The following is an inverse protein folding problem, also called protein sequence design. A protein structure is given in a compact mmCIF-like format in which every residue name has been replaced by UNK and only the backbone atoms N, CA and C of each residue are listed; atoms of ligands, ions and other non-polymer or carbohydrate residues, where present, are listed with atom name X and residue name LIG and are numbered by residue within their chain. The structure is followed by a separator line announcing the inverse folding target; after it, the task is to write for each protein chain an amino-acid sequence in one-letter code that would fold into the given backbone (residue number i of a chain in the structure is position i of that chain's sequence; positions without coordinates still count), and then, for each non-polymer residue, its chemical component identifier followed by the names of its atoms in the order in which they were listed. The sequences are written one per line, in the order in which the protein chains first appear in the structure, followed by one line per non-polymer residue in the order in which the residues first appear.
data_IF_387097825576
#
_entry.id   IF_387097825576
#
_cell.length_a   1.000
_cell.length_b   1.000
_cell.length_c   1.000
_cell.angle_alpha   90.00
_cell.angle_beta   90.00
_cell.angle_gamma   90.00
#
_symmetry.space_group_name_H-M   'P 1'
#
loop_
_entity.id
_entity.type
_entity.pdbx_description
1 polymer ?
#
# COMPACT_ATOMS: atom_id res chain seq x y z
N UNK A 1 31.16 24.46 18.25
CA UNK A 1 29.87 25.79 17.52
C UNK A 1 29.64 25.03 16.29
N UNK A 2 28.49 24.31 16.35
CA UNK A 2 27.74 23.99 17.16
C UNK A 2 27.01 22.47 16.65
N UNK A 3 26.58 21.76 17.57
CA UNK A 3 26.19 20.42 17.69
C UNK A 3 24.25 20.48 16.96
N UNK A 4 23.81 20.98 15.98
CA UNK A 4 22.68 20.12 15.91
C UNK A 4 21.98 18.48 16.21
N UNK A 5 21.17 18.38 17.21
CA UNK A 5 20.88 17.62 17.74
C UNK A 5 19.98 16.72 16.75
N UNK A 6 20.27 15.51 16.18
CA UNK A 6 19.07 14.58 15.76
C UNK A 6 18.15 14.23 16.94
N UNK A 7 17.17 14.62 17.27
CA UNK A 7 16.18 14.12 17.88
C UNK A 7 15.34 12.92 17.19
N UNK A 8 15.60 11.79 17.65
CA UNK A 8 14.72 10.66 17.84
C UNK A 8 13.51 10.82 18.63
N UNK A 9 12.59 10.91 18.38
CA UNK A 9 11.70 11.02 19.08
C UNK A 9 10.88 9.29 19.44
N UNK A 10 11.25 8.85 20.45
CA UNK A 10 10.69 7.62 20.48
C UNK A 10 9.36 7.63 21.46
N UNK A 11 8.25 7.62 20.45
CA UNK A 11 7.33 7.76 21.12
C UNK A 11 6.95 6.48 21.71
N UNK A 12 6.58 6.23 23.29
CA UNK A 12 6.83 4.92 24.19
C UNK A 12 4.52 5.20 23.75
N UNK A 13 3.92 3.90 22.80
CA UNK A 13 2.51 3.93 23.52
C UNK A 13 2.06 2.58 23.94
N UNK A 14 1.38 2.98 25.56
CA UNK A 14 0.54 1.97 26.33
C UNK A 14 -0.83 2.25 25.97
N UNK A 15 -1.85 1.41 25.82
CA UNK A 15 -2.82 1.10 25.02
C UNK A 15 -4.09 1.83 25.59
N UNK A 16 -3.55 2.74 26.46
CA UNK A 16 -5.04 3.74 27.60
C UNK A 16 -4.21 4.89 27.32
N UNK A 17 -2.91 5.42 26.43
CA UNK A 17 -2.67 7.07 26.40
C UNK A 17 -3.41 7.51 24.99
N UNK A 18 -4.10 8.81 25.15
CA UNK A 18 -4.52 9.04 24.17
C UNK A 18 -3.34 10.22 23.22
N UNK A 19 -3.13 9.42 21.90
CA UNK A 19 -2.93 10.36 21.46
C UNK A 19 -3.05 11.65 21.06
N UNK A 20 -2.11 12.58 22.02
CA UNK A 20 -2.18 14.15 21.64
C UNK A 20 -1.28 14.56 20.82
N UNK A 21 -1.22 14.80 19.56
CA UNK A 21 -0.15 15.58 18.62
C UNK A 21 -1.07 17.18 19.02
N UNK A 22 -0.51 17.45 19.49
CA UNK A 22 0.14 19.07 19.45
C UNK A 22 0.13 19.80 18.43
N UNK A 23 -0.90 20.24 17.68
CA UNK A 23 -0.66 21.20 16.96
C UNK A 23 -1.99 21.11 15.22
N UNK A 24 -2.51 19.97 15.94
CA UNK A 24 -3.25 19.67 14.34
C UNK A 24 -5.02 20.23 14.52
N UNK A 25 -5.41 20.43 13.78
CA UNK A 25 -7.01 21.16 13.90
C UNK A 25 -7.63 20.02 14.48
N UNK A 26 -8.58 20.59 15.18
CA UNK A 26 -9.37 19.42 15.89
C UNK A 26 -10.54 18.49 14.72
N UNK A 27 -10.52 18.82 13.61
CA UNK A 27 -11.14 18.11 12.77
C UNK A 27 -10.41 17.30 11.96
N UNK A 28 -10.32 15.70 11.84
CA UNK A 28 -9.28 15.12 11.56
C UNK A 28 -9.81 15.25 9.76
N UNK A 29 -10.72 15.55 9.30
CA UNK A 29 -11.32 16.01 8.17
C UNK A 29 -10.92 17.20 7.21
N UNK A 30 -9.72 17.78 7.60
CA UNK A 30 -9.39 18.86 6.87
C UNK A 30 -9.07 18.56 5.60
N UNK A 31 -9.55 19.59 4.42
CA UNK A 31 -9.30 19.29 2.98
C UNK A 31 -10.30 17.41 2.32
N UNK A 32 -10.65 17.60 3.00
CA UNK A 32 -12.02 16.48 2.76
C UNK A 32 -12.90 16.79 2.36
N UNK A 33 -13.66 16.82 0.93
CA UNK A 33 -14.82 17.50 0.42
C UNK A 33 -16.43 17.12 1.43
N UNK A 34 -17.06 18.67 1.21
CA UNK A 34 -18.46 17.84 1.99
C UNK A 34 -19.19 16.87 1.64
N UNK A 35 -19.21 16.51 0.34
CA UNK A 35 -20.28 15.44 -0.10
C UNK A 35 -19.33 14.15 0.34
N UNK A 36 -17.83 14.13 0.34
CA UNK A 36 -17.55 12.88 0.93
C UNK A 36 -18.18 12.85 2.28
N UNK A 37 -17.64 13.88 3.51
CA UNK A 37 -16.96 13.66 4.54
C UNK A 37 -18.99 13.41 5.21
N UNK A 38 -19.94 14.28 4.72
CA UNK A 38 -21.57 13.82 4.67
C UNK A 38 -21.23 12.34 4.35
N UNK A 39 -21.17 12.38 3.30
CA UNK A 39 -21.38 10.12 3.16
C UNK A 39 -20.68 9.36 3.96
N UNK A 40 -19.71 9.96 4.71
CA UNK A 40 -18.92 9.00 5.46
C UNK A 40 -19.54 8.75 6.45
N UNK A 41 -19.98 10.32 7.01
CA UNK A 41 -20.60 10.42 8.53
C UNK A 41 -21.82 9.50 8.43
N UNK A 42 -22.34 9.34 7.38
CA UNK A 42 -24.15 8.26 6.87
C UNK A 42 -23.37 7.06 7.63
N UNK A 43 -22.48 6.33 6.96
CA UNK A 43 -21.82 5.05 6.99
C UNK A 43 -21.20 4.47 7.62
N UNK A 44 -20.47 5.66 8.91
CA UNK A 44 -19.64 4.78 9.46
C UNK A 44 -20.27 6.05 10.87
N UNK A 45 -21.10 6.21 11.35
CA UNK A 45 -21.57 6.89 12.38
C UNK A 45 -20.98 6.23 13.36
N UNK A 46 -21.02 4.91 13.75
CA UNK A 46 -20.88 4.32 15.37
C UNK A 46 -19.66 4.37 15.58
N UNK A 47 -18.39 4.39 14.42
CA UNK A 47 -16.98 4.03 14.37
C UNK A 47 -16.00 5.11 14.05
N UNK A 48 -16.35 6.63 13.90
CA UNK A 48 -16.01 7.23 13.03
C UNK A 48 -14.77 7.47 13.73
N UNK A 49 -14.64 7.75 15.26
CA UNK A 49 -12.94 8.16 15.57
C UNK A 49 -12.31 7.15 15.73
N UNK A 50 -11.88 5.89 15.80
CA UNK A 50 -11.03 4.91 15.70
C UNK A 50 -10.29 5.93 13.87
N UNK A 51 -11.38 5.67 12.86
CA UNK A 51 -10.75 5.46 11.61
C UNK A 51 -10.28 7.01 11.12
N UNK A 52 -10.92 8.14 12.41
CA UNK A 52 -10.07 9.81 12.07
C UNK A 52 -8.47 9.76 12.54
N UNK A 53 -8.23 8.95 13.13
CA UNK A 53 -6.97 8.75 13.47
C UNK A 53 -5.77 8.31 12.49
N UNK A 54 -5.98 7.38 12.07
CA UNK A 54 -5.45 6.28 10.85
C UNK A 54 -5.59 7.49 9.58
N UNK A 55 -6.60 7.78 9.23
CA UNK A 55 -7.19 8.77 8.19
C UNK A 55 -6.12 9.79 8.18
N UNK A 56 -5.92 11.06 9.89
CA UNK A 56 -5.47 11.80 9.32
C UNK A 56 -3.90 11.86 9.94
N UNK A 57 -3.43 10.58 10.09
CA UNK A 57 -1.79 10.20 9.93
C UNK A 57 -1.90 9.75 8.29
N UNK A 58 -2.82 9.48 7.69
CA UNK A 58 -2.89 9.07 5.54
C UNK A 58 -2.59 10.41 5.37
N UNK A 59 -3.68 11.62 5.83
CA UNK A 59 -3.83 12.72 5.49
C UNK A 59 -2.45 13.77 5.36
N UNK A 60 -1.46 13.24 6.22
CA UNK A 60 -0.03 14.11 6.59
C UNK A 60 0.48 13.75 5.16
N UNK A 61 0.16 12.88 4.44
CA UNK A 61 1.19 12.52 3.29
C UNK A 61 2.87 11.96 3.07
N UNK A 62 2.92 11.90 4.75
CA UNK A 62 3.87 11.13 5.06
C UNK A 62 4.10 9.44 5.00
N UNK A 63 5.29 9.12 4.46
CA UNK A 63 4.95 7.56 4.29
C UNK A 63 4.73 6.86 5.96
N UNK A 64 4.37 6.05 5.33
CA UNK A 64 3.24 5.06 7.20
C UNK A 64 4.02 3.75 7.12
N UNK A 65 4.35 3.09 8.35
CA UNK A 65 4.54 1.83 8.59
C UNK A 65 3.94 1.11 9.25
N UNK A 66 2.85 0.50 9.19
CA UNK A 66 2.07 -0.03 10.61
C UNK A 66 2.33 -1.01 10.26
N UNK A 67 3.03 -2.07 11.34
CA UNK A 67 3.52 -3.58 11.22
C UNK A 67 2.86 -4.16 12.26
N UNK A 68 1.05 -4.18 13.03
CA UNK A 68 0.59 -4.57 14.07
C UNK A 68 -1.02 -3.70 13.66
N UNK A 69 -1.37 -3.80 12.28
CA UNK A 69 -2.33 -4.25 11.92
C UNK A 69 -2.83 -5.42 12.21
N UNK A 70 -4.56 -5.49 12.37
CA UNK A 70 -5.32 -6.83 12.49
C UNK A 70 -5.63 -7.35 11.82
N UNK A 71 -5.35 -7.91 11.24
CA UNK A 71 -6.05 -8.58 9.39
C UNK A 71 -7.10 -9.38 10.37
N UNK A 72 -7.92 -9.96 8.96
CA UNK A 72 -9.44 -10.03 9.48
C UNK A 72 -9.63 -11.56 10.04
N UNK A 73 -8.31 -12.30 9.06
CA UNK A 73 -8.10 -13.47 9.48
C UNK A 73 -7.97 -14.15 10.87
N UNK A 74 -7.60 -13.15 11.63
CA UNK A 74 -7.48 -13.13 13.13
C UNK A 74 -8.47 -12.61 13.92
N UNK A 75 -9.09 -14.02 14.12
CA UNK A 75 -10.61 -13.73 15.02
C UNK A 75 -10.66 -12.18 15.74
N UNK A 76 -11.54 -11.99 15.76
CA UNK A 76 -12.31 -11.17 16.80
C UNK A 76 -11.95 -9.36 16.96
N UNK A 77 -12.14 -8.90 15.87
CA UNK A 77 -12.11 -7.51 15.15
C UNK A 77 -12.20 -6.71 14.66
N UNK A 78 -13.41 -5.66 14.55
CA UNK A 78 -14.20 -4.75 13.88
C UNK A 78 -12.95 -3.89 13.42
N UNK A 79 -11.80 -4.16 13.80
CA UNK A 79 -10.65 -3.68 13.90
C UNK A 79 -9.69 -3.51 12.39
N UNK A 80 -9.78 -4.54 11.31
CA UNK A 80 -9.18 -4.75 10.26
C UNK A 80 -9.98 -3.27 9.38
N UNK A 81 -11.41 -2.88 9.60
CA UNK A 81 -12.17 -2.36 8.91
C UNK A 81 -11.75 -1.13 9.43
N UNK A 82 -11.58 -0.23 10.28
CA UNK A 82 -10.95 0.82 10.35
C UNK A 82 -9.87 1.39 9.70
N UNK A 83 -8.44 0.24 9.76
CA UNK A 83 -7.89 0.54 8.95
C UNK A 83 -7.64 0.95 8.00
N UNK A 84 -8.83 -0.14 6.92
CA UNK A 84 -8.83 -0.31 5.77
C UNK A 84 -9.98 1.35 5.63
N UNK A 85 -10.70 1.13 6.13
CA UNK A 85 -11.52 2.84 5.72
C UNK A 85 -10.72 3.93 6.00
N UNK A 86 -9.81 3.90 6.57
CA UNK A 86 -8.98 5.53 6.69
C UNK A 86 -7.98 5.34 5.65
N UNK A 87 -7.12 4.44 5.01
CA UNK A 87 -6.38 4.55 3.61
C UNK A 87 -7.00 4.54 2.13
N UNK A 88 -8.65 3.78 2.55
CA UNK A 88 -9.54 4.04 0.96
C UNK A 88 -10.10 5.30 1.28
N UNK A 89 -10.59 5.81 2.63
CA UNK A 89 -11.11 7.35 2.77
C UNK A 89 -10.20 8.34 2.09
N UNK A 90 -8.80 8.15 2.34
CA UNK A 90 -7.73 8.55 1.95
C UNK A 90 -7.26 8.77 0.82
N UNK A 91 -7.33 7.57 -0.01
CA UNK A 91 -7.52 7.82 -1.35
C UNK A 91 -8.27 7.61 -2.43
N UNK A 92 -9.73 7.96 -2.19
CA UNK A 92 -10.56 8.80 -2.58
C UNK A 92 -11.00 10.21 -2.26
N UNK A 93 -10.25 10.78 -1.23
CA UNK A 93 -10.29 12.17 -1.14
C UNK A 93 -9.04 12.11 -1.73
N UNK A 94 -7.61 11.72 -2.12
CA UNK A 94 -6.93 12.54 -2.75
C UNK A 94 -7.41 12.35 -4.27
N UNK A 95 -7.94 11.11 -4.85
CA UNK A 95 -8.52 10.85 -6.33
C UNK A 95 -9.48 12.39 -6.67
N UNK A 96 -10.72 13.08 -5.83
CA UNK A 96 -11.54 13.29 -5.66
C UNK A 96 -11.01 14.90 -6.07
N UNK A 97 -10.19 15.07 -5.01
CA UNK A 97 -9.22 16.78 -4.96
C UNK A 97 -8.46 17.16 -6.17
N UNK A 98 -7.44 15.74 -6.49
CA UNK A 98 -6.54 15.97 -7.73
C UNK A 98 -7.78 16.31 -8.66
N UNK A 99 -8.95 15.63 -9.45
CA UNK A 99 -9.88 15.73 -10.22
C UNK A 99 -10.33 17.33 -10.12
N UNK A 100 -10.66 17.26 -8.63
CA UNK A 100 -11.85 19.15 -8.61
C UNK A 100 -10.84 19.90 -9.25
N UNK A 101 -9.47 19.85 -9.36
CA UNK A 101 -8.34 20.79 -9.64
C UNK A 101 -8.22 20.84 -10.93
N UNK A 102 -8.03 19.64 -11.44
CA UNK A 102 -8.32 19.51 -13.32
C UNK A 102 -9.41 20.56 -13.83
N UNK A 103 -10.61 19.69 -13.13
CA UNK A 103 -11.70 20.49 -13.91
C UNK A 103 -11.51 21.81 -13.85
N UNK A 104 -11.52 22.06 -12.65
CA UNK A 104 -11.92 23.88 -12.13
C UNK A 104 -10.48 24.49 -13.49
N UNK A 105 -9.35 24.18 -13.52
CA UNK A 105 -8.12 25.01 -14.38
C UNK A 105 -8.85 24.47 -15.33
N UNK A 106 -9.18 23.39 -15.76
CA UNK A 106 -9.86 23.50 -17.59
C UNK A 106 -10.94 23.94 -17.76
N UNK A 107 -11.98 24.42 -16.79
CA UNK A 107 -12.92 25.54 -17.11
C UNK A 107 -12.26 26.52 -16.71
N UNK A 108 -11.55 27.11 -16.52
CA UNK A 108 -10.73 28.39 -16.52
C UNK A 108 -9.88 28.79 -17.93
N UNK A 109 -9.46 27.57 -18.17
CA UNK A 109 -8.54 27.74 -19.51
C UNK A 109 -9.68 27.38 -21.02
N UNK A 110 -10.84 27.41 -21.00
CA UNK A 110 -11.86 27.48 -21.59
C UNK A 110 -12.71 28.43 -21.50
N UNK A 111 -12.16 29.32 -20.44
CA UNK A 111 -13.27 31.11 -20.51
C UNK A 111 -12.18 31.97 -20.87
N UNK A 112 -10.89 31.30 -20.63
CA UNK A 112 -9.80 32.85 -20.93
C UNK A 112 -8.65 32.25 -21.85
N UNK A 113 -8.88 31.81 -23.15
CA UNK A 113 -7.63 31.41 -23.97
C UNK A 113 -6.19 31.92 -23.86
N UNK A 114 -6.72 33.33 -23.31
CA UNK A 114 -5.05 34.43 -23.58
C UNK A 114 -4.38 33.87 -22.56
N UNK A 115 -4.74 33.52 -21.20
CA UNK A 115 -4.23 32.70 -20.20
C UNK A 115 -2.99 32.15 -20.05
N UNK A 116 -1.36 32.85 -20.41
CA UNK A 116 -0.27 31.85 -20.60
C UNK A 116 -0.04 31.01 -18.95
N UNK A 117 -0.40 29.76 -19.42
CA UNK A 117 -0.18 28.79 -18.60
C UNK A 117 0.99 28.43 -17.80
N UNK A 118 2.27 28.96 -18.69
CA UNK A 118 3.72 28.95 -18.33
C UNK A 118 3.91 29.64 -16.90
N UNK A 119 3.49 30.77 -17.16
CA UNK A 119 3.80 32.07 -16.32
C UNK A 119 3.03 31.65 -14.72
N UNK A 120 2.11 31.01 -14.93
CA UNK A 120 0.92 30.75 -13.54
C UNK A 120 0.79 29.47 -13.23
N UNK A 121 1.98 29.15 -11.94
CA UNK A 121 1.89 27.55 -11.68
C UNK A 121 0.50 26.81 -11.17
N UNK A 122 -0.40 27.61 -10.95
CA UNK A 122 -1.61 27.35 -10.27
C UNK A 122 -1.83 26.41 -11.39
N UNK A 123 -2.39 26.59 -12.84
CA UNK A 123 -2.49 25.52 -13.74
C UNK A 123 -1.36 24.51 -14.43
N UNK A 124 0.00 24.32 -13.84
CA UNK A 124 0.30 23.21 -13.03
C UNK A 124 -0.23 21.99 -12.38
N UNK A 125 -1.38 21.53 -12.60
CA UNK A 125 -2.18 20.48 -12.04
C UNK A 125 -2.03 19.21 -12.31
N UNK A 126 -1.22 18.63 -13.31
CA UNK A 126 -1.27 17.43 -13.88
C UNK A 126 0.23 16.47 -13.48
N UNK A 127 0.28 15.07 -13.87
CA UNK A 127 1.53 14.81 -13.80
C UNK A 127 1.37 13.57 -15.60
N UNK A 128 2.36 13.26 -15.81
CA UNK A 128 2.44 12.46 -17.28
C UNK A 128 1.48 11.39 -17.52
N UNK A 129 1.06 11.10 -16.67
CA UNK A 129 -0.26 10.07 -16.55
C UNK A 129 -1.58 10.30 -15.43
N UNK A 130 -2.81 9.52 -15.42
CA UNK A 130 -4.18 9.65 -15.11
C UNK A 130 -3.78 9.11 -13.61
N UNK A 131 -3.48 7.90 -13.83
CA UNK A 131 -3.49 6.98 -12.01
C UNK A 131 -2.91 7.81 -11.34
N UNK A 132 -3.17 7.93 -10.00
CA UNK A 132 -2.72 8.32 -9.26
C UNK A 132 -2.61 7.55 -7.88
N UNK A 133 -3.33 6.61 -7.49
CA UNK A 133 -3.47 5.78 -6.73
C UNK A 133 -3.02 3.97 -7.10
N UNK A 134 -2.09 3.78 -6.41
CA UNK A 134 -1.90 2.18 -6.56
C UNK A 134 -1.62 1.23 -5.17
N UNK A 135 -2.91 0.39 -5.49
CA UNK A 135 -3.16 -0.72 -4.13
C UNK A 135 -2.44 -2.31 -4.82
N UNK A 136 -1.24 -2.86 -3.68
CA UNK A 136 -0.81 -3.51 -3.84
C UNK A 136 -1.05 -5.08 -3.20
N UNK A 137 -1.81 -5.34 -3.22
CA UNK A 137 -2.78 -6.80 -2.39
C UNK A 137 -2.12 -7.74 -3.10
N UNK A 138 -1.86 -9.16 -1.98
CA UNK A 138 -1.34 -10.54 -2.46
C UNK A 138 -2.51 -11.44 -2.87
N UNK A 139 -4.13 -11.16 -2.51
CA UNK A 139 -5.01 -12.18 -2.95
C UNK A 139 -6.17 -11.69 -3.73
N UNK A 140 -6.72 -12.09 -5.00
CA UNK A 140 -7.95 -11.81 -4.88
C UNK A 140 -8.84 -11.51 -4.19
N UNK A 141 -9.19 -12.67 -3.11
CA UNK A 141 -10.39 -12.27 -1.82
C UNK A 141 -10.10 -11.23 -1.44
N UNK A 142 -9.04 -10.71 -0.69
CA UNK A 142 -8.32 -8.93 -0.53
C UNK A 142 -8.56 -8.54 -1.37
N UNK A 143 -8.53 -8.66 -2.86
CA UNK A 143 -8.71 -7.17 -3.30
C UNK A 143 -10.40 -7.20 -3.22
N UNK A 144 -10.84 -8.24 -3.58
CA UNK A 144 -12.19 -7.99 -3.58
C UNK A 144 -13.22 -7.63 -2.32
N UNK A 145 -12.98 -7.67 -1.08
CA UNK A 145 -12.61 -6.77 0.26
C UNK A 145 -12.27 -5.60 0.12
N UNK A 146 -11.31 -5.16 -0.59
CA UNK A 146 -11.07 -3.61 -0.91
C UNK A 146 -11.87 -2.67 -2.21
N UNK A 147 -12.28 -3.59 -2.94
CA UNK A 147 -12.85 -2.90 -4.19
C UNK A 147 -14.68 -2.56 -3.55
N UNK A 148 -14.76 -3.86 -2.84
CA UNK A 148 -16.46 -3.98 -2.42
C UNK A 148 -16.50 -2.61 -1.28
N UNK A 149 -15.42 -2.26 -0.59
CA UNK A 149 -15.43 -1.48 0.72
C UNK A 149 -15.21 0.09 0.05
N UNK A 150 -14.46 0.30 -1.11
CA UNK A 150 -13.89 0.85 -2.35
C UNK A 150 -15.05 2.13 -2.42
N UNK A 151 -15.93 1.19 -3.27
CA UNK A 151 -17.45 1.52 -3.52
C UNK A 151 -18.43 1.75 -2.54
N UNK A 152 -18.72 1.22 -1.38
CA UNK A 152 -19.39 1.52 -0.31
C UNK A 152 -18.89 3.30 0.05
N UNK A 153 -17.70 3.07 0.35
CA UNK A 153 -17.12 4.79 0.72
C UNK A 153 -16.92 5.99 -0.08
N UNK A 154 -17.46 5.56 -1.48
CA UNK A 154 -17.86 6.50 -2.89
C UNK A 154 -19.35 6.65 -2.60
N UNK A 155 -19.56 8.13 -2.70
CA UNK A 155 -20.64 8.32 -2.68
C UNK A 155 -21.40 8.83 -4.24
N UNK A 156 -20.65 7.71 -4.99
CA UNK A 156 -21.18 7.42 -6.65
C UNK A 156 -21.74 6.33 -7.05
N UNK A 157 -22.57 6.14 -7.88
CA UNK A 157 -23.14 5.03 -8.12
C UNK A 157 -22.29 3.68 -8.57
N UNK A 158 -22.41 2.63 -8.22
CA UNK A 158 -21.76 1.95 -9.07
C UNK A 158 -22.52 1.54 -10.59
N UNK A 159 -21.41 1.41 -11.70
CA UNK A 159 -22.06 0.94 -12.73
C UNK A 159 -22.18 -0.24 -13.29
N UNK A 160 -23.28 -0.97 -13.28
CA UNK A 160 -24.13 -2.62 -12.99
C UNK A 160 -23.36 -3.63 -13.95
N UNK A 161 -23.06 -3.13 -15.26
CA UNK A 161 -22.01 -4.30 -16.55
C UNK A 161 -21.18 -4.78 -15.87
N UNK A 162 -19.86 -3.45 -15.09
CA UNK A 162 -18.59 -3.68 -14.44
C UNK A 162 -18.72 -4.47 -13.35
N UNK A 163 -19.37 -4.54 -12.20
CA UNK A 163 -20.06 -5.43 -11.51
C UNK A 163 -20.20 -7.07 -11.40
N UNK A 164 -21.16 -6.71 -12.61
CA UNK A 164 -21.20 -8.19 -13.20
C UNK A 164 -20.01 -9.34 -13.13
N UNK A 165 -19.29 -8.61 -14.28
CA UNK A 165 -17.57 -9.08 -14.44
C UNK A 165 -17.01 -9.00 -13.49
N UNK A 166 -17.00 -8.10 -12.42
CA UNK A 166 -16.14 -8.66 -11.03
C UNK A 166 -16.17 -9.37 -10.02
N UNK A 167 -17.58 -9.00 -9.97
CA UNK A 167 -18.23 -10.60 -9.37
C UNK A 167 -18.07 -12.04 -9.49
N UNK A 168 -17.85 -11.84 -10.76
CA UNK A 168 -17.41 -13.17 -12.27
C UNK A 168 -16.42 -13.65 -11.57
N UNK A 169 -14.95 -12.61 -11.86
CA UNK A 169 -13.86 -12.71 -11.46
C UNK A 169 -13.27 -13.02 -10.05
N UNK A 170 -13.89 -12.32 -9.01
CA UNK A 170 -13.45 -12.07 -7.88
C UNK A 170 -14.00 -12.95 -6.74
N UNK A 171 -15.37 -13.17 -7.18
CA UNK A 171 -16.85 -14.10 -6.76
C UNK A 171 -17.88 -12.64 -5.44
N UNK A 172 -18.57 -13.50 -5.63
CA UNK A 172 -20.07 -12.78 -4.90
C UNK A 172 -19.76 -12.38 -3.51
N UNK A 173 -19.75 -13.65 -2.41
CA UNK A 173 -19.80 -13.15 -1.04
C UNK A 173 -18.34 -13.42 -0.49
N UNK A 174 -18.19 -12.68 0.81
CA UNK A 174 -17.27 -13.30 1.80
C UNK A 174 -17.67 -14.41 2.57
N UNK A 175 -18.87 -14.74 2.32
CA UNK A 175 -19.21 -15.94 3.32
C UNK A 175 -19.67 -17.22 2.09
N UNK A 176 -19.54 -17.38 1.30
CA UNK A 176 -19.01 -18.67 0.60
C UNK A 176 -17.59 -19.28 1.31
N UNK A 177 -17.40 -19.08 2.20
CA UNK A 177 -16.51 -19.71 2.79
C UNK A 177 -16.20 -21.55 2.40
N UNK A 178 -15.62 -22.26 1.84
CA UNK A 178 -15.18 -23.62 1.37
C UNK A 178 -15.57 -24.13 3.12
N UNK A 179 -15.79 -25.31 3.37
CA UNK A 179 -15.52 -26.32 4.54
C UNK A 179 -14.32 -25.99 5.33
N UNK A 180 -14.07 -25.46 6.50
CA UNK A 180 -13.13 -25.13 6.66
C UNK A 180 -11.95 -27.01 7.22
N UNK A 181 -11.00 -26.60 6.67
CA UNK A 181 -10.06 -27.84 6.79
C UNK A 181 -9.21 -28.20 8.38
N UNK A 182 -10.44 -28.82 8.56
CA UNK A 182 -10.19 -29.63 10.18
C UNK A 182 -8.21 -29.82 10.41
N UNK A 183 -7.85 -29.98 9.36
CA UNK A 183 -5.92 -29.99 9.69
C UNK A 183 -5.29 -29.21 9.84
N UNK A 184 -5.80 -27.63 9.31
CA UNK A 184 -5.32 -26.76 8.99
C UNK A 184 -5.52 -25.30 10.37
N UNK A 185 -4.68 -24.60 11.05
CA UNK A 185 -5.34 -23.92 11.81
C UNK A 185 -6.33 -22.59 11.12
N UNK A 186 -7.07 -21.89 12.07
CA UNK A 186 -8.30 -21.19 11.69
C UNK A 186 -8.15 -19.62 11.15
N UNK A 187 -6.83 -19.28 11.01
CA UNK A 187 -7.15 -18.14 10.40
C UNK A 187 -5.86 -18.72 9.13
N UNK A 188 -5.41 -20.13 9.11
CA UNK A 188 -5.32 -20.23 7.81
C UNK A 188 -6.37 -20.33 6.88
N UNK A 189 -7.37 -20.82 7.13
CA UNK A 189 -8.71 -21.23 6.62
C UNK A 189 -9.41 -20.24 6.30
N UNK A 190 -9.42 -18.50 7.19
CA UNK A 190 -9.85 -17.79 6.84
C UNK A 190 -8.95 -17.24 5.91
N UNK A 191 -7.93 -16.96 5.90
CA UNK A 191 -6.88 -16.22 4.82
C UNK A 191 -7.07 -16.60 3.17
N UNK A 192 -7.07 -17.84 3.38
CA UNK A 192 -7.12 -18.71 2.07
C UNK A 192 -8.81 -19.08 1.76
N UNK A 193 -9.64 -18.67 2.76
CA UNK A 193 -10.94 -19.05 2.19
C UNK A 193 -11.42 -18.24 0.63
N UNK A 194 -11.74 -18.45 -0.05
CA UNK A 194 -12.32 -18.00 -1.34
C UNK A 194 -11.31 -17.67 -2.41
N UNK A 195 -11.27 -17.10 -3.35
CA UNK A 195 -10.28 -16.78 -4.45
C UNK A 195 -8.99 -16.59 -4.22
N UNK A 196 -7.76 -17.48 -4.31
CA UNK A 196 -6.65 -17.50 -3.33
C UNK A 196 -5.63 -17.09 -4.73
N UNK A 197 -6.47 -17.06 -5.57
CA UNK A 197 -5.32 -16.35 -7.56
C UNK A 197 -4.42 -15.23 -7.18
N UNK A 198 -3.30 -15.01 -7.19
CA UNK A 198 -2.68 -14.30 -7.09
C UNK A 198 -2.17 -13.30 -8.38
N UNK A 199 -2.58 -13.39 -9.55
CA UNK A 199 -3.01 -13.15 -10.59
C UNK A 199 -4.01 -11.86 -10.91
N UNK A 200 -3.84 -10.88 -10.86
CA UNK A 200 -4.74 -10.13 -10.93
C UNK A 200 -4.25 -8.57 -11.50
N UNK A 201 -5.17 -7.99 -12.19
CA UNK A 201 -4.51 -6.16 -12.34
C UNK A 201 -5.75 -5.63 -13.25
N UNK A 202 -6.11 -4.33 -12.66
CA UNK A 202 -7.45 -3.83 -12.86
C UNK A 202 -7.29 -2.40 -12.83
N UNK A 203 -7.75 -1.33 -13.57
CA UNK A 203 -8.06 -0.20 -13.47
C UNK A 203 -9.60 0.43 -13.04
N UNK A 204 -9.67 1.39 -11.93
CA UNK A 204 -10.83 1.39 -11.36
C UNK A 204 -10.71 3.26 -11.71
N UNK A 205 -11.83 4.01 -12.54
CA UNK A 205 -11.97 5.19 -12.88
C UNK A 205 -13.39 5.60 -12.07
N UNK A 206 -13.12 6.80 -11.78
CA UNK A 206 -14.39 7.55 -11.18
C UNK A 206 -14.86 8.77 -12.06
N UNK A 207 -16.36 8.63 -12.34
CA UNK A 207 -16.53 9.44 -13.22
C UNK A 207 -17.44 10.51 -12.51
N UNK A 208 -18.22 11.24 -12.86
CA UNK A 208 -19.35 12.32 -12.22
C UNK A 208 -20.02 11.91 -11.59
N UNK A 209 -20.98 10.71 -12.24
CA UNK A 209 -21.89 9.96 -11.47
C UNK A 209 -21.89 8.24 -11.02
N UNK A 210 -20.47 7.94 -11.45
CA UNK A 210 -20.09 6.26 -11.44
C UNK A 210 -19.19 5.80 -10.81
N UNK A 211 -18.72 4.68 -10.39
CA UNK A 211 -17.38 4.23 -10.65
C UNK A 211 -17.36 3.49 -11.51
N UNK A 212 -16.23 3.44 -12.54
CA UNK A 212 -15.79 2.06 -13.79
C UNK A 212 -15.08 1.37 -13.02
N UNK A 213 -15.07 -0.03 -12.99
CA UNK A 213 -14.04 -1.32 -13.09
C UNK A 213 -13.54 -1.64 -14.01
N UNK A 214 -12.19 -2.09 -14.21
CA UNK A 214 -11.88 -2.33 -15.69
C UNK A 214 -11.31 -1.18 -16.77
N UNK A 215 -10.92 -0.22 -15.95
CA UNK A 215 -10.87 0.91 -17.25
C UNK A 215 -9.81 0.46 -17.67
N UNK A 216 -8.94 0.87 -19.13
CA UNK A 216 -7.64 1.47 -19.34
C UNK A 216 -6.69 1.63 -18.03
N UNK A 217 -5.57 1.39 -17.83
CA UNK A 217 -4.79 1.99 -17.17
C UNK A 217 -4.77 3.54 -16.94
N UNK A 218 -3.94 4.07 -18.62
CA UNK A 218 -4.03 5.68 -18.75
C UNK A 218 -5.56 6.33 -18.56
N UNK A 219 -6.23 5.98 -18.51
CA UNK A 219 -7.48 6.12 -18.22
C UNK A 219 -8.28 6.23 -17.13
N UNK A 220 -7.62 5.45 -15.90
CA UNK A 220 -7.54 5.26 -14.77
C UNK A 220 -7.72 6.05 -13.62
N UNK A 221 -8.19 6.21 -12.64
CA UNK A 221 -7.90 6.88 -11.45
C UNK A 221 -7.01 6.12 -10.27
N UNK A 222 -6.96 5.03 -9.77
CA UNK A 222 -6.99 4.12 -9.38
C UNK A 222 -6.21 2.59 -10.06
N UNK A 223 -5.32 2.05 -9.64
CA UNK A 223 -4.84 0.72 -9.89
C UNK A 223 -4.54 -0.27 -8.86
N UNK A 224 -5.24 -1.60 -9.03
CA UNK A 224 -5.37 -2.53 -8.08
C UNK A 224 -4.51 -3.05 -8.91
N UNK A 225 -3.66 -4.47 -8.11
CA UNK A 225 -2.75 -5.13 -8.48
C UNK A 225 -2.18 -6.10 -7.38
N UNK A 226 -1.64 -7.36 -8.53
CA UNK A 226 -0.91 -8.61 -7.14
C UNK A 226 0.34 -7.72 -7.67
N UNK A 227 1.59 -7.59 -6.83
CA UNK A 227 2.89 -7.59 -7.29
C UNK A 227 3.63 -8.28 -8.27
N UNK A 228 2.53 -9.54 -8.43
CA UNK A 228 3.21 -10.36 -9.34
C UNK A 228 2.44 -10.03 -10.78
N UNK A 229 1.02 -9.84 -10.89
CA UNK A 229 0.99 -9.66 -11.81
C UNK A 229 1.05 -8.08 -12.81
N UNK A 230 1.59 -7.13 -11.87
CA UNK A 230 2.41 -6.15 -12.11
C UNK A 230 3.71 -5.73 -12.59
N UNK A 231 4.44 -6.72 -11.82
CA UNK A 231 5.89 -7.07 -12.52
C UNK A 231 5.85 -7.66 -13.61
N UNK A 232 4.82 -8.84 -14.10
CA UNK A 232 4.70 -9.31 -15.46
C UNK A 232 4.91 -8.18 -16.20
N UNK A 233 3.89 -7.23 -16.08
CA UNK A 233 2.94 -6.31 -16.87
C UNK A 233 4.16 -5.31 -17.08
N UNK A 234 4.93 -4.94 -16.18
CA UNK A 234 6.22 -4.51 -16.20
C UNK A 234 7.72 -4.89 -17.01
N UNK A 235 7.56 -6.23 -17.14
CA UNK A 235 8.37 -7.11 -17.96
C UNK A 235 7.88 -7.61 -19.54
N UNK A 236 7.07 -7.04 -19.75
CA UNK A 236 6.16 -7.37 -21.12
C UNK A 236 5.96 -8.24 -21.18
N UNK A 237 5.04 -9.12 -19.68
CA UNK A 237 4.62 -10.77 -19.56
C UNK A 237 4.98 -11.69 -20.63
N UNK A 238 4.56 -12.74 -19.66
CA UNK A 238 5.29 -14.11 -19.59
C UNK A 238 4.63 -14.80 -21.35
N UNK A 239 3.52 -13.97 -21.82
CA UNK A 239 2.47 -14.70 -22.64
C UNK A 239 2.28 -14.65 -24.32
N UNK A 240 2.97 -13.53 -24.44
CA UNK A 240 2.98 -12.79 -25.65
C UNK A 240 4.71 -12.57 -26.40
N UNK A 241 5.88 -13.78 -26.27
CA UNK A 241 7.10 -13.83 -27.44
C UNK A 241 6.27 -14.61 -29.01
N UNK A 242 5.22 -13.31 -29.83
CA UNK A 242 4.43 -13.45 -30.74
C UNK A 242 5.67 -12.29 -31.59
N UNK A 243 6.87 -12.98 -33.08
CA UNK A 243 7.32 -12.58 -33.79
C UNK A 243 8.32 -11.49 -33.53
N UNK A 244 9.38 -12.03 -32.73
CA UNK A 244 10.43 -11.69 -32.63
C UNK A 244 11.19 -10.02 -32.41
N UNK A 245 10.08 -9.24 -31.70
CA UNK A 245 10.50 -8.11 -31.17
C UNK A 245 10.33 -7.76 -30.03
N UNK A 246 10.96 -7.39 -28.85
CA UNK A 246 11.08 -6.68 -27.64
C UNK A 246 9.57 -6.49 -27.52
N UNK A 247 8.44 -6.45 -26.69
CA UNK A 247 7.19 -5.41 -26.57
C UNK A 247 8.34 -4.68 -25.63
N UNK A 248 7.74 -3.00 -25.87
CA UNK A 248 8.61 -2.29 -25.11
C UNK A 248 7.85 -2.63 -23.71
N UNK A 249 8.48 -2.40 -22.58
CA UNK A 249 8.11 -2.13 -21.16
C UNK A 249 6.95 -1.14 -21.38
N UNK A 250 5.84 -1.56 -21.07
CA UNK A 250 4.70 -0.43 -20.70
C UNK A 250 3.98 -0.10 -19.44
N UNK A 251 5.27 0.69 -18.99
CA UNK A 251 5.34 1.31 -17.26
C UNK A 251 5.22 2.28 -16.97
N UNK A 252 4.51 3.12 -18.55
CA UNK A 252 4.14 4.69 -17.83
C UNK A 252 3.05 4.85 -17.45
N UNK A 253 2.43 4.10 -16.99
CA UNK A 253 1.20 4.63 -16.14
C UNK A 253 1.22 4.37 -15.22
N UNK A 254 2.53 3.87 -14.38
CA UNK A 254 3.24 4.05 -13.00
C UNK A 254 3.87 5.67 -12.90
N UNK A 255 4.07 6.60 -13.98
CA UNK A 255 5.16 7.56 -13.70
C UNK A 255 4.24 8.40 -12.61
N UNK A 256 2.87 8.86 -12.84
CA UNK A 256 2.54 9.95 -11.64
C UNK A 256 1.86 9.49 -10.26
N UNK A 257 2.08 8.09 -10.22
CA UNK A 257 1.84 7.66 -9.09
C UNK A 257 1.75 8.71 -7.50
N UNK A 258 1.17 9.05 -6.96
CA UNK A 258 1.02 9.78 -5.46
C UNK A 258 0.65 9.05 -4.52
N UNK A 259 0.06 8.05 -4.46
CA UNK A 259 -0.15 7.14 -3.45
C UNK A 259 0.16 5.49 -3.66
N UNK A 260 1.05 5.08 -2.92
CA UNK A 260 1.17 3.62 -3.10
C UNK A 260 0.59 2.98 -1.62
N UNK A 261 -0.64 2.11 -1.69
CA UNK A 261 -0.27 1.07 -0.43
C UNK A 261 0.01 -0.05 -1.11
N UNK A 262 0.66 -0.40 0.25
CA UNK A 262 0.60 -2.04 0.03
C UNK A 262 0.33 -2.69 1.62
N UNK A 263 -0.76 -3.62 1.24
CA UNK A 263 -2.08 -4.39 2.55
C UNK A 263 -1.28 -5.80 2.41
N UNK A 264 -1.35 -6.14 3.46
CA UNK A 264 -1.36 -7.43 3.96
C UNK A 264 0.35 -7.53 3.15
N UNK A 265 1.21 -7.14 3.78
CA UNK A 265 2.86 -6.99 3.43
C UNK A 265 3.55 -8.51 4.08
N UNK A 266 3.03 -8.83 5.15
CA UNK A 266 3.33 -10.34 5.60
C UNK A 266 2.87 -11.42 4.26
N UNK A 267 1.78 -11.05 3.86
CA UNK A 267 1.31 -12.32 3.24
C UNK A 267 2.08 -12.26 2.00
N UNK A 268 2.40 -10.80 1.37
CA UNK A 268 3.53 -10.45 0.21
C UNK A 268 4.36 -10.81 0.35
N UNK A 269 5.01 -10.94 1.80
CA UNK A 269 6.36 -11.85 2.29
C UNK A 269 6.61 -13.22 2.57
N UNK A 270 5.29 -13.82 2.30
CA UNK A 270 5.41 -15.14 2.12
C UNK A 270 5.39 -15.65 1.00
N UNK A 271 4.31 -14.70 -0.40
CA UNK A 271 4.59 -15.09 -1.81
C UNK A 271 6.04 -15.10 -2.06
N UNK A 272 6.68 -13.71 -2.20
CA UNK A 272 7.30 -13.31 -2.99
C UNK A 272 7.64 -12.20 -3.32
N UNK A 273 8.97 -11.49 -2.01
CA UNK A 273 9.04 -10.11 -1.51
C UNK A 273 9.80 -8.92 -2.70
N UNK A 274 10.46 -10.32 -3.54
CA UNK A 274 11.19 -9.16 -5.06
C UNK A 274 10.02 -8.86 -5.88
N UNK A 275 9.33 -9.37 -5.58
CA UNK A 275 7.83 -9.15 -7.03
C UNK A 275 7.53 -7.38 -6.64
N UNK A 276 7.33 -7.08 -5.10
CA UNK A 276 7.17 -6.13 -4.60
C UNK A 276 8.32 -5.13 -4.86
N UNK A 277 9.55 -5.50 -4.88
CA UNK A 277 10.74 -4.52 -4.78
C UNK A 277 10.83 -4.00 -6.56
N UNK A 278 10.55 -4.91 -6.97
CA UNK A 278 10.86 -4.41 -8.55
C UNK A 278 9.62 -3.85 -8.88
N UNK A 279 8.45 -4.05 -8.01
CA UNK A 279 7.58 -2.90 -8.75
C UNK A 279 7.80 -1.50 -8.11
N UNK A 280 8.17 -1.77 -6.80
CA UNK A 280 8.40 0.09 -6.45
C UNK A 280 9.30 0.62 -6.85
N UNK A 281 10.60 -0.01 -7.67
CA UNK A 281 11.81 0.58 -8.40
C UNK A 281 11.07 1.02 -10.08
N UNK A 282 10.05 0.89 -10.31
CA UNK A 282 9.53 1.36 -11.17
C UNK A 282 8.41 2.05 -11.68
N UNK A 283 8.51 2.84 -10.28
CA UNK A 283 7.57 3.59 -9.80
C UNK A 283 7.92 5.18 -10.04
N UNK A 284 6.91 6.80 -10.66
CA UNK A 284 7.39 7.65 -11.16
C UNK A 284 8.67 7.32 -12.16
N UNK A 285 8.91 6.52 -12.82
CA UNK A 285 9.47 7.15 -14.15
C UNK A 285 9.61 7.94 -15.02
N UNK A 286 10.12 8.96 -15.61
CA UNK A 286 9.66 9.49 -17.04
C UNK A 286 9.18 8.49 -18.32
N UNK A 287 8.10 8.98 -18.28
CA UNK A 287 7.44 7.73 -19.31
C UNK A 287 8.28 8.19 -20.64
N UNK A 288 8.17 7.04 -21.36
CA UNK A 288 8.75 6.79 -22.46
C UNK A 288 8.79 7.06 -23.74
N UNK A 289 6.94 6.98 -23.72
CA UNK A 289 6.00 7.83 -24.76
C UNK A 289 5.31 8.80 -24.33
N UNK A 290 5.06 9.14 -25.46
CA UNK A 290 4.40 10.86 -25.47
C UNK A 290 2.58 10.08 -25.59
N UNK A 291 2.19 10.78 -24.15
CA UNK A 291 1.05 10.57 -23.87
C UNK A 291 -0.01 11.99 -23.80
N UNK A 292 -1.75 12.37 -24.18
CA UNK A 292 -2.38 13.16 -24.46
C UNK A 292 -1.90 13.98 -23.80
N UNK A 293 -1.65 14.24 -22.24
CA UNK A 293 -1.36 15.28 -21.62
C UNK A 293 -0.43 16.40 -21.87
N UNK A 294 -1.52 17.68 -21.89
CA UNK A 294 -0.84 18.86 -21.82
C UNK A 294 0.49 19.46 -21.04
N UNK A 295 1.90 19.07 -21.93
CA UNK A 295 3.41 19.05 -21.08
C UNK A 295 3.27 20.77 -20.07
N UNK A 296 2.44 21.87 -20.99
CA UNK A 296 2.67 22.88 -20.02
C UNK A 296 1.83 22.76 -18.79
N UNK A 297 1.29 21.72 -18.25
CA UNK A 297 0.75 21.74 -17.26
C UNK A 297 0.84 21.05 -16.21
N UNK A 298 2.32 19.95 -16.61
CA UNK A 298 2.27 19.27 -16.00
C UNK A 298 3.34 19.49 -14.53
N UNK A 299 3.39 18.94 -13.34
CA UNK A 299 4.20 19.64 -11.98
C UNK A 299 5.32 19.49 -12.50
N UNK A 300 6.48 20.64 -11.82
CA UNK A 300 7.94 21.00 -12.12
C UNK A 300 8.44 19.41 -11.68
N UNK A 301 8.09 19.16 -10.48
CA UNK A 301 8.43 17.88 -9.54
C UNK A 301 8.61 16.64 -10.41
N UNK A 302 7.66 16.37 -11.58
CA UNK A 302 7.68 15.20 -12.11
C UNK A 302 8.60 15.53 -13.64
N UNK A 303 8.93 16.94 -14.03
CA UNK A 303 9.72 16.93 -15.22
C UNK A 303 11.28 16.23 -14.31
N UNK A 304 11.47 17.22 -13.26
CA UNK A 304 12.89 16.92 -12.49
C UNK A 304 13.04 15.45 -11.56
N UNK A 305 11.74 14.41 -11.94
CA UNK A 305 12.48 13.20 -11.73
C UNK A 305 12.61 13.06 -10.03
N UNK A 306 12.01 14.12 -9.52
CA UNK A 306 11.87 14.14 -8.35
C UNK A 306 10.15 13.61 -7.75
N UNK A 307 9.13 13.08 -8.19
CA UNK A 307 7.80 12.82 -8.12
C UNK A 307 8.25 11.51 -6.66
N UNK A 308 9.13 10.40 -6.86
CA UNK A 308 9.21 9.67 -5.74
C UNK A 308 9.60 10.19 -4.51
N UNK A 309 10.19 11.69 -4.31
CA UNK A 309 9.83 12.52 -2.70
C UNK A 309 8.44 13.25 -2.37
N UNK A 310 7.91 13.27 -3.66
CA UNK A 310 6.37 13.59 -3.30
C UNK A 310 4.86 12.38 -3.19
N UNK A 311 5.23 11.24 -3.59
CA UNK A 311 4.76 9.80 -3.03
C UNK A 311 4.72 9.53 -1.68
N UNK A 312 3.93 8.96 -1.67
CA UNK A 312 3.07 8.50 -0.09
C UNK A 312 3.35 6.85 -0.27
N UNK A 313 4.16 6.25 0.01
CA UNK A 313 3.97 4.97 0.64
C UNK A 313 2.80 4.92 1.78
N UNK A 314 2.36 3.59 1.56
CA UNK A 314 1.50 2.94 3.45
C UNK A 314 1.66 1.78 2.91
N UNK A 315 2.66 1.13 4.24
CA UNK A 315 2.80 -0.44 4.39
C UNK A 315 2.39 -0.95 5.26
N UNK A 316 1.13 -2.02 4.93
CA UNK A 316 0.40 -1.94 6.11
C UNK A 316 0.95 -4.10 6.34
N UNK A 317 1.04 -4.35 8.01
CA UNK A 317 1.19 -5.58 7.74
C UNK A 317 0.80 -6.42 9.58
N UNK A 318 0.42 -7.61 9.79
CA UNK A 318 0.46 -8.23 10.71
C UNK A 318 1.82 -7.83 11.72
N UNK A 319 2.76 -8.34 10.87
CA UNK A 319 4.42 -8.22 11.63
C UNK A 319 4.85 -7.28 10.79
N UNK A 320 6.53 -7.24 11.90
CA UNK A 320 7.07 -6.54 11.20
C UNK A 320 8.50 -7.53 10.70
N UNK A 321 8.86 -7.21 9.26
CA UNK A 321 10.53 -7.98 8.92
C UNK A 321 11.14 -7.56 8.78
N UNK A 322 12.78 -7.68 8.64
CA UNK A 322 13.74 -6.87 8.58
C UNK A 322 14.07 -6.26 6.89
N UNK A 323 13.10 -7.20 5.60
CA UNK A 323 12.93 -7.15 4.64
C UNK A 323 11.78 -5.65 4.35
N UNK A 324 10.70 -5.68 4.88
CA UNK A 324 9.78 -4.66 5.42
C UNK A 324 10.84 -3.34 5.45
N UNK A 325 11.62 -3.34 6.71
CA UNK A 325 12.35 -2.51 7.07
C UNK A 325 13.24 -1.72 6.26
N UNK A 326 13.65 -2.37 5.21
CA UNK A 326 14.49 -2.23 4.42
C UNK A 326 14.39 -1.61 3.49
N UNK A 327 13.29 -2.01 2.85
CA UNK A 327 12.16 -1.69 1.64
C UNK A 327 11.82 -0.18 2.28
N UNK A 328 10.86 -0.20 3.48
CA UNK A 328 10.73 1.69 3.97
C UNK A 328 11.75 2.05 4.49
N UNK A 329 13.09 1.78 4.54
CA UNK A 329 14.48 2.43 4.53
C UNK A 329 14.97 3.16 3.61
N UNK A 330 14.84 2.23 2.61
CA UNK A 330 15.32 2.44 0.85
C UNK A 330 14.68 3.17 0.07
N UNK A 331 13.01 3.00 -0.07
CA UNK A 331 12.27 3.18 -1.18
C UNK A 331 11.23 4.05 -1.24
N UNK A 332 11.05 4.28 0.34
CA UNK A 332 10.21 5.21 0.76
C UNK A 332 11.00 6.60 1.02
N UNK A 333 10.57 7.90 0.18
CA UNK A 333 11.55 8.73 0.23
C UNK A 333 10.82 9.99 0.43
N UNK A 334 9.61 10.09 1.00
CA UNK A 334 8.76 11.40 1.50
C UNK A 334 9.24 12.64 1.99
N UNK A 335 9.19 13.51 1.18
CA UNK A 335 10.08 14.79 2.03
C UNK A 335 9.16 15.64 3.08
N UNK A 336 7.85 15.19 3.30
CA UNK A 336 7.26 15.00 4.40
C UNK A 336 7.79 14.18 5.77
N UNK A 337 8.84 13.31 5.19
CA UNK A 337 9.44 12.17 6.63
C UNK A 337 8.30 10.63 6.74
N UNK A 338 8.74 10.13 7.82
CA UNK A 338 8.38 8.99 7.47
C UNK A 338 7.48 8.98 8.98
N UNK A 339 6.52 8.25 9.13
CA UNK A 339 5.62 7.53 10.54
C UNK A 339 5.96 5.93 10.53
N UNK A 340 6.78 5.31 11.70
CA UNK A 340 6.61 4.07 11.81
C UNK A 340 5.41 3.69 13.06
N UNK A 341 4.72 2.81 13.29
CA UNK A 341 3.92 2.73 14.07
C UNK A 341 4.46 1.17 14.85
N UNK A 342 5.12 1.13 15.86
CA UNK A 342 6.09 0.16 16.24
C UNK A 342 5.24 -0.56 17.82
N UNK A 343 4.80 -1.41 17.76
CA UNK A 343 4.05 -2.02 18.69
C UNK A 343 5.28 -2.99 20.04
N UNK A 344 5.37 -2.49 20.95
CA UNK A 344 5.87 -3.65 22.14
C UNK A 344 4.97 -4.66 22.41
N UNK A 345 5.57 -5.85 22.04
CA UNK A 345 5.05 -7.29 22.66
C UNK A 345 5.44 -7.31 23.89
N UNK A 346 4.48 -8.19 24.79
CA UNK A 346 5.19 -8.88 25.94
C UNK A 346 5.70 -10.47 25.42
N UNK A 347 6.67 -10.31 26.06
CA UNK A 347 7.79 -11.33 25.35
C UNK A 347 6.77 -12.27 25.98
N UNK A 348 7.61 -13.58 25.24
CA UNK A 348 6.84 -15.03 25.88
C UNK A 348 7.82 -15.83 26.56
N UNK A 349 8.89 -15.57 26.37
CA UNK A 349 10.26 -16.16 27.36
C UNK A 349 9.25 -16.63 28.54
N UNK A 350 9.07 -15.77 29.67
CA UNK A 350 8.34 -15.75 30.73
C UNK A 350 7.55 -16.98 30.75
N UNK A 351 6.69 -16.87 29.86
CA UNK A 351 5.30 -18.23 29.75
C UNK A 351 6.23 -19.27 29.81
N UNK A 352 6.98 -19.61 29.35
CA UNK A 352 7.75 -21.38 28.96
C UNK A 352 7.82 -21.83 30.54
N UNK A 353 6.97 -22.90 30.49
CA UNK A 353 7.08 -23.38 31.86
C UNK A 353 8.20 -24.14 32.22
N UNK A 354 8.72 -24.23 31.27
CA UNK A 354 10.41 -25.38 31.39
C UNK A 354 11.37 -24.27 31.07
N UNK A 355 12.57 -24.28 32.18
CA UNK A 355 13.54 -23.49 32.33
C UNK A 355 14.93 -24.11 31.04
N UNK A 356 13.83 -23.99 30.10
CA UNK A 356 15.26 -24.45 28.85
C UNK A 356 16.51 -22.93 28.88
N UNK A 357 17.51 -23.74 29.06
CA UNK A 357 18.72 -23.28 29.33
C UNK A 357 19.00 -22.52 28.05
N UNK A 358 18.67 -21.48 27.59
CA UNK A 358 19.42 -21.50 26.36
C UNK A 358 20.77 -20.71 26.05
N UNK A 359 20.91 -21.36 25.25
CA UNK A 359 22.79 -20.74 24.86
C UNK A 359 23.57 -20.12 23.92
N UNK A 360 23.60 -19.23 23.56
CA UNK A 360 23.85 -18.36 22.86
C UNK A 360 25.43 -18.39 22.40
N UNK A 361 25.60 -18.95 21.25
CA UNK A 361 27.50 -19.35 20.79
C UNK A 361 27.58 -18.31 19.67
N UNK A 362 28.45 -17.34 19.95
CA UNK A 362 28.92 -16.56 18.65
C UNK A 362 29.83 -17.27 17.59
N UNK A 363 29.62 -17.39 16.02
CA UNK A 363 30.68 -17.34 15.57
C UNK A 363 30.52 -16.11 14.48
N UNK A 364 31.62 -16.23 13.79
CA UNK A 364 32.57 -15.45 13.01
C UNK A 364 31.98 -15.42 11.21
N UNK A 365 31.64 -15.04 10.56
CA UNK A 365 31.02 -14.48 9.42
C UNK A 365 32.08 -13.51 8.64
N UNK A 366 33.15 -13.58 7.02
CA UNK A 366 33.35 -12.75 6.65
C UNK A 366 32.98 -11.23 5.92
N UNK A 367 31.27 -12.03 5.61
CA UNK A 367 30.36 -10.90 5.15
C UNK A 367 29.08 -11.56 5.66
N UNK A 368 28.16 -10.32 5.18
CA UNK A 368 26.97 -10.07 5.37
C UNK A 368 26.21 -11.29 4.00
N UNK A 369 26.59 -11.45 3.30
CA UNK A 369 26.34 -12.38 1.62
C UNK A 369 26.62 -13.80 2.23
N UNK A 370 28.08 -13.94 3.08
CA UNK A 370 28.22 -15.61 3.36
C UNK A 370 27.84 -15.81 5.04
N UNK A 371 26.93 -15.53 5.12
CA UNK A 371 26.01 -14.97 6.87
C UNK A 371 25.71 -16.52 6.93
N UNK A 372 24.97 -17.05 5.78
CA UNK A 372 23.73 -18.46 6.26
C UNK A 372 25.15 -19.53 5.99
N UNK A 373 25.64 -19.49 5.11
CA UNK A 373 26.94 -20.86 5.19
C UNK A 373 27.78 -21.12 6.37
N UNK A 374 28.53 -19.71 6.59
CA UNK A 374 29.34 -19.86 7.96
C UNK A 374 28.53 -20.14 8.88
N UNK A 375 27.46 -20.34 9.15
CA UNK A 375 26.79 -20.38 10.20
C UNK A 375 25.91 -21.97 10.06
N UNK A 376 26.05 -21.72 8.76
CA UNK A 376 25.63 -24.10 8.30
C UNK A 376 27.45 -24.45 8.82
N UNK A 377 27.90 -23.91 8.60
CA UNK A 377 29.61 -24.85 8.86
C UNK A 377 29.74 -24.49 10.28
N UNK A 378 29.33 -23.28 10.71
CA UNK A 378 29.78 -23.52 12.51
C UNK A 378 28.73 -24.29 13.24
N UNK A 379 27.48 -24.87 12.54
CA UNK A 379 26.95 -25.52 13.18
C UNK A 379 27.32 -27.26 13.12
N UNK A 380 27.51 -27.39 11.65
CA UNK A 380 28.07 -29.05 11.15
C UNK A 380 28.91 -29.05 12.04
N UNK A 381 30.37 -28.29 12.54
CA UNK A 381 31.61 -28.04 12.77
C UNK A 381 31.34 -28.03 14.35
N UNK A 382 31.05 -27.00 15.30
CA UNK A 382 31.01 -27.57 16.43
C UNK A 382 30.03 -27.58 17.41
N UNK A 383 28.70 -27.14 16.84
CA UNK A 383 27.18 -27.50 17.49
C UNK A 383 26.83 -29.36 17.31
N UNK A 384 27.15 -29.66 16.13
CA UNK A 384 26.25 -30.72 15.87
C UNK A 384 27.31 -31.79 16.57
N UNK A 385 28.45 -32.06 16.43
CA UNK A 385 28.98 -32.59 17.17
C UNK A 385 28.87 -32.89 18.66
N UNK A 386 28.67 -31.55 19.52
CA UNK A 386 28.18 -31.57 20.62
C UNK A 386 26.89 -32.17 21.43
N UNK A 387 26.00 -31.85 20.31
CA UNK A 387 24.26 -32.46 19.93
C UNK A 387 24.58 -34.50 20.45
N UNK A 388 25.31 -35.07 19.22
CA UNK A 388 26.03 -36.04 19.11
C UNK A 388 26.00 -37.33 20.24
N UNK A 389 27.46 -36.23 21.23
CA UNK A 389 27.61 -36.60 22.37
C UNK A 389 26.93 -36.22 23.46
N UNK A 390 26.00 -35.26 23.62
CA UNK A 390 24.78 -35.41 24.49
C UNK A 390 23.44 -36.48 24.54
N UNK A 391 23.76 -37.25 23.35
CA UNK A 391 22.61 -38.37 23.00
C UNK A 391 22.83 -39.11 23.16
N UNK A 392 24.03 -39.72 23.58
CA UNK A 392 25.07 -40.97 24.47
C UNK A 392 25.25 -40.87 25.87
#
# INVERSE_FOLDING_TARGET
MGDACRGHSKIQMGWNSALYFQGASDDPFVDVKGKLKDHWQKILSDDLNYRSRFFSLCNSYRDIMHCNKKPFYLKGSKVDSSTMDAYLMHALSHVHRTRDVVIKNDAKLRNDANTDVMEDDSYRDQGFTRPKVLFLLPLKSIARRIVKRLIQLSPLTQKDNSMGQFKKEFGESDDELEEPNSSKPTDFNLLFAGDVEDHFLFGIKFTKKSVKLYSNFYASDIIVASPLALKLKIDGGEVTKKKGRPKENDSDFLSSIEIVVVDYADVISMQNWSHLHAVLEQLNHLPSKEHVTNVMRIRPWYLDEQARYYRQTIILSSYLTPEMNALFNGSCLNYEGKVKLATEFTGVLPKIQLEIRQVYERFDASSIGELDDARFEYFCTKVYPKIQESDE
#
